data_IF_607599244742
#
_entry.id   IF_607599244742
#
_cell.length_a   1.000
_cell.length_b   1.000
_cell.length_c   1.000
_cell.angle_alpha   90.00
_cell.angle_beta   90.00
_cell.angle_gamma   90.00
#
_symmetry.space_group_name_H-M   'P 1'
#
loop_
_entity.id
_entity.type
_entity.pdbx_description
1 polymer ?
#
# COMPACT_ATOMS: atom_id res chain seq x y z
N UNK A 1 -14.37 16.85 3.90
CA UNK A 1 -13.54 15.70 4.33
C UNK A 1 -13.15 14.22 3.09
N UNK A 2 -14.16 13.90 3.00
CA UNK A 2 -13.65 12.79 1.62
C UNK A 2 -13.24 13.53 0.58
N UNK A 3 -13.43 14.79 0.15
CA UNK A 3 -12.56 15.62 -0.56
C UNK A 3 -10.80 15.77 -0.53
N UNK A 4 -10.51 16.15 1.13
CA UNK A 4 -8.96 16.41 1.73
C UNK A 4 -8.41 14.49 1.80
N UNK A 5 -8.95 13.78 2.27
CA UNK A 5 -8.44 12.03 1.77
C UNK A 5 -8.23 11.50 0.38
N UNK A 6 -9.42 12.40 -0.79
CA UNK A 6 -8.99 11.90 -2.23
C UNK A 6 -7.90 12.99 -2.30
N UNK A 7 -8.06 14.39 -1.78
CA UNK A 7 -6.33 15.00 -2.05
C UNK A 7 -4.99 14.89 -1.58
N UNK A 8 -4.74 14.13 -0.56
CA UNK A 8 -4.09 13.84 0.36
C UNK A 8 -3.53 12.22 -0.58
N UNK A 9 -3.83 11.56 -1.14
CA UNK A 9 -4.05 10.40 -1.68
C UNK A 9 -3.60 10.69 -3.06
N UNK A 10 -4.48 11.36 -3.54
CA UNK A 10 -4.25 12.17 -5.13
C UNK A 10 -2.70 12.89 -5.29
N UNK A 11 -2.77 13.56 -4.37
CA UNK A 11 -1.15 14.40 -4.07
C UNK A 11 -0.17 13.35 -3.72
N UNK A 12 -0.17 12.27 -3.09
CA UNK A 12 1.03 11.15 -3.30
C UNK A 12 0.90 10.82 -4.40
N UNK A 13 -0.43 10.53 -4.71
CA UNK A 13 0.21 9.60 -6.01
C UNK A 13 0.34 10.24 -7.32
N UNK A 14 -0.01 11.56 -7.53
CA UNK A 14 0.77 12.54 -8.50
C UNK A 14 2.34 12.62 -8.28
N UNK A 15 2.25 12.87 -6.93
CA UNK A 15 4.03 13.11 -6.63
C UNK A 15 5.24 12.07 -6.69
N UNK A 16 3.73 10.71 -6.77
CA UNK A 16 4.89 9.15 -6.93
C UNK A 16 4.82 9.21 -8.41
N UNK A 17 3.32 9.59 -9.20
CA UNK A 17 3.59 9.32 -10.82
C UNK A 17 4.57 10.53 -11.44
N UNK A 18 5.07 11.34 -10.61
CA UNK A 18 6.06 12.36 -11.12
C UNK A 18 7.51 12.08 -10.53
N UNK A 19 7.54 10.99 -9.49
CA UNK A 19 8.67 10.48 -9.47
C UNK A 19 9.25 9.67 -9.93
N UNK A 20 8.06 8.60 -10.51
CA UNK A 20 8.25 7.14 -11.14
C UNK A 20 8.07 8.02 -12.91
N UNK A 21 7.93 9.00 -13.11
CA UNK A 21 7.91 9.56 -14.65
C UNK A 21 9.13 9.99 -15.10
N UNK A 22 9.86 10.48 -13.52
CA UNK A 22 11.42 11.50 -13.77
C UNK A 22 12.02 9.90 -13.64
N UNK A 23 11.78 8.88 -13.37
CA UNK A 23 12.52 6.89 -14.07
C UNK A 23 12.03 6.95 -15.29
N UNK A 24 11.16 7.59 -16.11
CA UNK A 24 11.15 7.87 -17.71
C UNK A 24 12.16 8.34 -18.37
N UNK A 25 13.09 9.17 -17.91
CA UNK A 25 13.90 9.72 -18.53
C UNK A 25 15.59 8.78 -18.58
N UNK A 26 15.29 8.27 -17.16
CA UNK A 26 16.68 7.63 -16.88
C UNK A 26 16.84 5.54 -17.40
N UNK A 27 15.88 5.48 -18.59
CA UNK A 27 15.26 4.36 -18.77
C UNK A 27 15.54 4.91 -20.44
N UNK A 28 15.93 6.02 -20.87
CA UNK A 28 16.07 6.59 -22.14
C UNK A 28 17.63 6.09 -21.98
N UNK A 29 18.44 4.86 -21.85
CA UNK A 29 19.65 5.07 -22.60
C UNK A 29 19.22 5.57 -23.55
N UNK A 30 19.46 7.08 -23.91
CA UNK A 30 20.19 7.03 -25.10
C UNK A 30 21.07 6.49 -25.37
N UNK A 31 21.31 5.92 -26.63
CA UNK A 31 22.53 4.93 -27.03
C UNK A 31 23.09 5.52 -27.78
N UNK A 32 23.92 6.71 -27.99
CA UNK A 32 24.76 7.46 -28.92
C UNK A 32 25.93 6.53 -29.33
N UNK A 33 25.98 5.95 -30.58
CA UNK A 33 27.81 4.98 -30.00
C UNK A 33 27.91 4.24 -29.46
N UNK A 34 27.19 2.81 -29.66
CA UNK A 34 28.06 1.51 -29.24
C UNK A 34 29.67 1.46 -29.91
N UNK A 35 30.24 2.40 -29.71
CA UNK A 35 31.72 2.07 -30.80
C UNK A 35 32.69 0.85 -29.88
N UNK A 36 31.84 1.01 -28.91
CA UNK A 36 33.00 -0.42 -27.72
C UNK A 36 32.10 -1.22 -27.92
N UNK A 37 33.07 -2.76 -28.29
CA UNK A 37 32.95 -3.98 -28.37
C UNK A 37 32.63 -4.44 -27.00
N UNK A 38 31.37 -4.84 -26.39
CA UNK A 38 31.77 -5.51 -24.58
C UNK A 38 31.88 -7.45 -24.76
N UNK A 39 32.71 -7.91 -24.29
CA UNK A 39 32.89 -9.29 -23.72
C UNK A 39 32.51 -9.58 -22.89
N UNK A 40 30.96 -10.69 -22.47
CA UNK A 40 30.45 -10.71 -21.46
C UNK A 40 31.21 -11.43 -19.93
N UNK A 41 32.53 -12.58 -20.40
CA UNK A 41 33.21 -13.15 -19.61
C UNK A 41 33.94 -11.86 -19.05
N UNK A 42 34.66 -10.58 -19.58
CA UNK A 42 35.17 -9.28 -19.13
C UNK A 42 34.28 -8.59 -18.21
N UNK A 43 33.11 -8.54 -18.69
CA UNK A 43 31.94 -7.94 -17.58
C UNK A 43 31.98 -8.68 -16.31
N UNK A 44 31.61 -10.01 -16.79
CA UNK A 44 31.11 -11.21 -15.41
C UNK A 44 32.80 -10.78 -14.35
N UNK A 45 33.79 -11.25 -14.64
CA UNK A 45 35.03 -10.81 -14.15
C UNK A 45 35.07 -9.87 -13.10
N UNK A 46 34.64 -8.39 -13.31
CA UNK A 46 34.89 -7.53 -13.36
C UNK A 46 33.57 -6.60 -12.30
N UNK A 47 32.61 -7.49 -12.59
CA UNK A 47 31.18 -6.52 -11.98
C UNK A 47 30.11 -8.28 -11.16
N UNK A 48 31.04 -9.63 -11.23
CA UNK A 48 30.02 -10.45 -10.51
C UNK A 48 30.15 -10.10 -8.88
N UNK A 49 31.13 -9.40 -7.94
CA UNK A 49 30.83 -9.20 -7.02
C UNK A 49 30.20 -8.09 -6.41
N UNK A 50 30.37 -6.66 -7.58
CA UNK A 50 29.45 -5.84 -7.45
C UNK A 50 27.81 -5.81 -7.12
N UNK A 51 27.58 -7.04 -8.61
CA UNK A 51 26.08 -7.69 -8.29
C UNK A 51 25.67 -8.16 -6.92
N UNK A 52 26.44 -8.76 -6.29
CA UNK A 52 26.14 -9.32 -5.13
C UNK A 52 25.64 -8.09 -3.93
N UNK A 53 26.29 -7.11 -4.02
CA UNK A 53 26.47 -6.21 -2.93
C UNK A 53 24.93 -5.21 -3.57
N UNK A 54 24.91 -5.39 -4.97
CA UNK A 54 23.60 -4.65 -5.64
C UNK A 54 22.28 -5.33 -4.81
N UNK A 55 22.19 -6.65 -4.81
CA UNK A 55 21.39 -7.40 -4.06
C UNK A 55 20.80 -6.77 -2.72
N UNK A 56 22.69 -7.46 -2.04
CA UNK A 56 22.38 -7.06 -1.12
C UNK A 56 22.19 -5.82 -0.27
N UNK A 57 22.05 -5.20 -1.03
CA UNK A 57 21.37 -3.14 -0.68
C UNK A 57 20.44 -3.06 -0.87
N UNK A 58 19.78 -3.77 -1.83
CA UNK A 58 18.44 -3.86 -2.32
C UNK A 58 17.66 -4.36 -1.68
N UNK A 59 17.67 -5.48 -0.62
CA UNK A 59 17.02 -6.45 0.10
C UNK A 59 17.25 -5.45 1.33
N UNK A 60 18.33 -5.10 1.62
CA UNK A 60 18.24 -4.54 3.38
C UNK A 60 17.46 -2.68 2.64
N UNK A 61 17.53 -2.04 1.81
CA UNK A 61 16.75 -0.72 1.74
C UNK A 61 15.20 -0.94 1.66
N UNK A 62 14.97 -2.37 0.82
CA UNK A 62 13.53 -3.04 0.87
C UNK A 62 13.30 -3.49 2.21
N UNK A 63 13.35 -3.97 3.46
CA UNK A 63 13.30 -4.13 4.41
C UNK A 63 12.64 -2.83 5.31
N UNK A 64 13.95 -1.98 5.23
CA UNK A 64 13.75 -0.86 6.00
C UNK A 64 12.72 0.00 5.39
N UNK A 65 12.33 0.10 4.43
CA UNK A 65 11.32 0.68 3.57
C UNK A 65 9.82 0.33 3.61
N UNK A 66 9.74 -0.90 3.61
CA UNK A 66 8.70 -1.52 4.00
C UNK A 66 8.09 -1.82 5.47
N UNK A 67 8.80 -1.66 6.43
CA UNK A 67 9.01 -1.46 7.79
C UNK A 67 8.22 0.44 8.45
N UNK A 68 8.67 0.98 7.23
CA UNK A 68 9.06 2.36 7.48
C UNK A 68 7.31 2.46 6.65
N UNK A 69 6.80 2.14 5.46
CA UNK A 69 5.75 2.51 4.97
C UNK A 69 4.41 1.71 5.64
N UNK A 70 4.70 0.64 5.59
CA UNK A 70 3.23 -0.03 6.85
C UNK A 70 3.27 0.82 7.75
N UNK A 71 3.89 1.12 9.11
CA UNK A 71 3.71 2.00 9.61
C UNK A 71 3.08 3.39 9.31
N UNK A 72 3.72 4.12 8.33
CA UNK A 72 3.32 5.44 7.90
C UNK A 72 1.79 5.05 7.43
N UNK A 73 1.20 3.78 6.65
CA UNK A 73 -0.06 3.37 6.38
C UNK A 73 -0.97 3.61 7.36
N UNK A 74 -0.60 3.00 9.05
CA UNK A 74 -1.22 2.82 9.90
C UNK A 74 -1.40 4.22 10.24
N UNK A 75 -0.86 4.86 10.71
CA UNK A 75 -0.82 6.07 11.06
C UNK A 75 -1.86 7.05 10.28
N UNK A 76 -1.57 6.82 8.66
CA UNK A 76 -2.51 7.78 8.67
C UNK A 76 -3.97 7.40 8.39
N UNK A 77 -4.41 5.59 8.39
CA UNK A 77 -5.19 5.22 8.68
C UNK A 77 -5.58 5.63 10.63
N UNK A 78 -5.58 5.75 11.45
CA UNK A 78 -5.38 6.13 12.86
C UNK A 78 -5.60 8.15 12.75
N UNK A 79 -4.99 8.50 11.99
CA UNK A 79 -4.77 9.63 12.44
C UNK A 79 -5.68 11.34 11.78
N UNK A 80 -6.37 10.44 10.51
CA UNK A 80 -7.63 11.47 9.75
C UNK A 80 -9.18 11.69 10.64
N UNK A 81 -9.50 11.25 11.62
CA UNK A 81 -11.01 11.18 12.50
C UNK A 81 -10.87 12.26 13.57
N UNK A 82 -10.68 13.69 12.97
CA UNK A 82 -10.71 14.83 14.14
C UNK A 82 -12.39 15.06 14.16
N UNK A 83 -12.82 14.48 15.10
CA UNK A 83 -14.15 14.62 15.99
C UNK A 83 -14.41 13.68 16.63
N UNK A 84 -14.32 12.46 16.70
CA UNK A 84 -15.18 11.40 17.01
C UNK A 84 -15.03 10.30 18.12
N UNK A 85 -15.72 10.03 18.90
CA UNK A 85 -15.68 9.47 20.37
C UNK A 85 -15.20 8.04 19.87
N UNK A 86 -15.39 7.43 18.49
CA UNK A 86 -14.69 6.20 17.77
C UNK A 86 -14.53 6.33 16.12
N UNK A 87 -13.62 6.21 15.84
CA UNK A 87 -13.39 5.99 14.17
C UNK A 87 -12.55 4.19 14.28
N UNK A 88 -13.55 3.47 13.70
CA UNK A 88 -12.38 1.96 13.19
C UNK A 88 -12.01 2.27 11.92
N UNK A 89 -11.09 1.97 11.79
CA UNK A 89 -10.32 2.13 10.59
C UNK A 89 -9.42 0.50 10.37
N UNK A 90 -9.09 0.67 9.31
CA UNK A 90 -8.36 -1.18 8.49
C UNK A 90 -7.49 -1.07 9.15
N UNK A 91 -6.98 -2.37 9.46
CA UNK A 91 -6.04 -3.04 10.30
C UNK A 91 -5.04 -2.82 10.01
N UNK A 92 -3.89 -2.98 10.19
CA UNK A 92 -2.23 -2.63 10.30
C UNK A 92 -2.01 -3.97 9.13
N UNK A 93 -2.27 -5.24 9.46
CA UNK A 93 -2.49 -6.32 7.93
C UNK A 93 -2.83 -6.41 6.53
N UNK A 94 -4.10 -5.28 6.84
CA UNK A 94 -4.48 -4.47 5.26
C UNK A 94 -3.38 -3.79 4.58
N UNK A 95 -2.14 -2.89 5.00
CA UNK A 95 -1.29 -2.18 4.46
C UNK A 95 -0.15 -3.50 4.29
N UNK A 96 0.21 -4.27 4.58
CA UNK A 96 1.13 -5.23 4.72
C UNK A 96 1.01 -5.42 2.64
N UNK A 97 0.29 -5.53 2.26
CA UNK A 97 0.54 -5.89 0.38
C UNK A 97 0.98 -4.82 0.00
N UNK A 98 0.12 -3.09 0.38
CA UNK A 98 0.69 -2.19 -0.52
C UNK A 98 1.92 -1.69 0.01
N UNK A 99 2.55 -1.70 1.34
CA UNK A 99 3.87 -1.89 1.79
C UNK A 99 5.31 -2.64 0.81
N UNK A 100 4.46 -3.89 0.67
CA UNK A 100 5.59 -4.93 -0.09
C UNK A 100 6.04 -4.64 -1.31
N UNK A 101 4.87 -4.05 -2.33
CA UNK A 101 5.00 -3.58 -3.71
C UNK A 101 5.69 -1.93 -3.49
N UNK A 102 5.26 -1.57 -2.74
CA UNK A 102 5.89 0.21 -2.70
C UNK A 102 7.47 -0.18 -2.55
N UNK A 103 7.77 -1.11 -1.67
CA UNK A 103 9.29 -1.20 -0.83
C UNK A 103 10.11 -1.57 -2.10
N UNK A 104 9.29 -2.39 -2.95
CA UNK A 104 10.18 -3.28 -3.79
C UNK A 104 10.90 -2.34 -4.65
N UNK A 105 9.59 -1.20 -5.18
CA UNK A 105 9.61 -0.36 -5.96
C UNK A 105 10.76 0.78 -5.39
N UNK A 106 10.65 0.85 -4.60
CA UNK A 106 11.11 2.38 -3.99
C UNK A 106 12.59 1.68 -4.09
N UNK A 107 13.21 0.12 -3.18
CA UNK A 107 14.32 0.02 -2.92
C UNK A 107 14.80 0.09 -4.07
N UNK A 108 14.55 -0.31 -5.45
CA UNK A 108 15.45 -0.51 -6.81
C UNK A 108 15.48 0.70 -7.29
N UNK A 109 14.73 1.73 -6.93
CA UNK A 109 15.05 3.44 -7.50
C UNK A 109 16.54 3.79 -6.96
N UNK A 110 16.49 3.45 -5.33
CA UNK A 110 17.24 4.11 -4.66
C UNK A 110 18.59 3.02 -5.16
N UNK A 111 18.52 2.32 -5.04
CA UNK A 111 19.72 1.17 -4.78
C UNK A 111 20.52 1.57 -6.22
N UNK A 112 19.46 1.64 -7.37
CA UNK A 112 20.33 2.47 -9.00
C UNK A 112 20.98 3.57 -8.73
N UNK A 113 20.32 4.46 -8.35
CA UNK A 113 20.61 5.94 -7.96
C UNK A 113 22.01 6.04 -7.15
N UNK A 114 21.90 5.20 -6.19
CA UNK A 114 23.37 4.92 -5.52
C UNK A 114 24.80 4.04 -5.91
N UNK A 115 24.44 2.97 -6.77
CA UNK A 115 25.17 2.51 -7.36
C UNK A 115 25.94 3.29 -9.00
N UNK A 116 24.37 4.52 -9.76
CA UNK A 116 25.08 5.29 -10.32
C UNK A 116 25.80 6.04 -9.93
N UNK A 117 25.96 6.71 -8.56
CA UNK A 117 27.11 7.22 -8.04
C UNK A 117 28.06 6.85 -7.88
N UNK A 118 28.08 5.50 -7.09
CA UNK A 118 29.28 4.92 -6.81
C UNK A 118 30.43 4.41 -7.99
N UNK A 119 29.51 3.93 -9.24
CA UNK A 119 30.27 3.76 -10.38
C UNK A 119 30.79 4.41 -11.45
N UNK A 120 29.75 6.00 -11.03
CA UNK A 120 29.65 6.74 -12.12
C UNK A 120 29.91 6.36 -13.86
N UNK A 121 30.84 6.53 -14.33
CA UNK A 121 30.83 6.34 -16.04
C UNK A 121 30.77 4.67 -16.39
N UNK A 122 31.43 3.94 -15.09
CA UNK A 122 31.47 2.32 -14.87
C UNK A 122 29.60 1.62 -15.06
N UNK A 123 28.70 2.65 -14.58
CA UNK A 123 27.84 2.28 -14.04
C UNK A 123 27.01 1.54 -15.60
N UNK A 124 27.09 2.20 -16.47
CA UNK A 124 26.86 2.00 -18.09
C UNK A 124 26.81 0.51 -18.43
N UNK A 125 28.08 -0.10 -17.90
CA UNK A 125 28.79 -1.22 -18.23
C UNK A 125 28.07 -2.15 -17.50
N UNK A 126 27.71 -1.71 -16.35
CA UNK A 126 27.46 -2.62 -14.93
C UNK A 126 25.59 -3.04 -14.94
N UNK A 127 25.30 -2.43 -15.86
CA UNK A 127 24.08 -2.50 -16.35
C UNK A 127 23.85 -2.80 -17.38
N UNK A 128 24.17 -3.20 -18.58
CA UNK A 128 24.64 -3.38 -19.68
C UNK A 128 24.66 -5.50 -18.97
N UNK A 129 25.68 -5.74 -17.99
CA UNK A 129 26.32 -7.11 -17.62
C UNK A 129 25.07 -7.62 -16.80
N UNK A 130 24.23 -6.68 -15.88
CA UNK A 130 22.79 -7.04 -15.27
C UNK A 130 21.64 -7.97 -16.32
N UNK A 131 21.65 -7.03 -17.46
CA UNK A 131 20.60 -7.47 -18.88
C UNK A 131 21.08 -8.37 -19.33
N UNK A 132 22.15 -9.18 -19.67
CA UNK A 132 22.98 -9.84 -20.14
C UNK A 132 23.50 -11.08 -19.97
N UNK A 133 23.18 -11.34 -18.57
CA UNK A 133 23.41 -12.52 -17.84
C UNK A 133 22.92 -13.79 -18.08
N UNK A 134 21.62 -13.54 -19.23
CA UNK A 134 21.22 -14.75 -19.80
C UNK A 134 21.71 -14.81 -21.14
N UNK A 135 22.61 -15.72 -21.40
CA UNK A 135 22.53 -15.63 -22.81
C UNK A 135 22.61 -14.81 -24.54
N UNK A 136 22.85 -13.75 -24.12
CA UNK A 136 22.98 -12.81 -25.05
C UNK A 136 23.94 -12.47 -25.84
N UNK A 137 24.26 -13.61 -27.27
CA UNK A 137 25.11 -13.71 -28.20
C UNK A 137 25.54 -12.53 -28.92
N UNK A 138 24.55 -11.72 -29.52
CA UNK A 138 25.04 -10.87 -30.25
C UNK A 138 24.65 -9.15 -29.87
N UNK A 139 25.26 -8.25 -30.05
CA UNK A 139 25.02 -6.72 -29.90
C UNK A 139 23.54 -6.99 -30.40
N UNK A 140 22.70 -6.72 -31.14
CA UNK A 140 21.20 -7.08 -31.68
C UNK A 140 20.39 -7.18 -30.39
N UNK A 141 20.73 -8.52 -30.34
CA UNK A 141 19.97 -9.51 -28.89
C UNK A 141 20.29 -8.75 -27.64
N UNK A 142 20.90 -7.76 -27.71
CA UNK A 142 21.38 -7.43 -25.94
C UNK A 142 20.36 -6.11 -26.32
N UNK A 143 20.27 -5.59 -27.34
CA UNK A 143 20.00 -3.95 -27.39
C UNK A 143 18.06 -4.50 -27.59
N UNK A 144 17.81 -5.62 -27.96
CA UNK A 144 16.10 -5.88 -28.39
C UNK A 144 15.99 -5.86 -27.04
N UNK A 145 16.60 -7.12 -25.97
CA UNK A 145 16.37 -7.39 -25.23
C UNK A 145 15.85 -6.82 -23.60
N UNK A 146 17.19 -5.10 -23.49
CA UNK A 146 17.03 -4.19 -23.13
C UNK A 146 16.00 -2.94 -23.21
N UNK A 147 15.46 -3.35 -24.41
CA UNK A 147 14.75 -2.24 -24.94
C UNK A 147 13.35 -2.90 -24.87
N UNK A 148 12.80 -4.14 -24.80
CA UNK A 148 11.88 -5.02 -24.46
C UNK A 148 11.55 -5.24 -23.35
N UNK A 149 12.49 -5.44 -22.46
CA UNK A 149 12.32 -5.53 -20.65
C UNK A 149 11.90 -3.97 -20.31
N UNK A 150 12.95 -3.04 -20.52
CA UNK A 150 12.23 -1.90 -20.44
C UNK A 150 11.06 -1.44 -20.63
N UNK A 151 10.43 -1.83 -21.67
CA UNK A 151 8.84 -1.81 -22.70
C UNK A 151 8.40 -2.12 -21.43
N UNK A 152 8.45 -3.48 -21.15
CA UNK A 152 7.57 -4.43 -20.22
C UNK A 152 7.35 -3.77 -18.69
N UNK A 153 8.53 -3.90 -18.01
CA UNK A 153 8.95 -3.35 -17.37
C UNK A 153 7.77 -1.87 -16.69
N UNK A 154 7.95 -0.91 -17.94
CA UNK A 154 7.33 0.25 -17.85
C UNK A 154 5.75 0.20 -17.47
N UNK A 155 5.49 -0.79 -18.37
CA UNK A 155 3.83 -1.47 -18.81
C UNK A 155 3.50 -1.60 -16.93
N UNK A 156 3.95 -2.60 -16.91
CA UNK A 156 3.74 -3.61 -15.38
C UNK A 156 3.83 -2.56 -14.20
N UNK A 157 5.08 -1.41 -14.19
CA UNK A 157 5.09 -0.69 -12.84
C UNK A 157 3.42 -0.05 -13.30
N UNK A 158 2.96 0.54 -14.25
CA UNK A 158 2.23 1.69 -14.43
C UNK A 158 0.66 0.91 -13.52
N UNK A 159 0.57 -0.54 -14.53
CA UNK A 159 -0.24 -1.65 -14.13
C UNK A 159 -0.33 -1.38 -12.47
N UNK A 160 0.41 -2.20 -11.83
CA UNK A 160 0.58 -2.31 -9.83
C UNK A 160 0.42 -0.80 -9.93
N UNK A 161 0.71 0.21 -10.25
CA UNK A 161 0.61 1.06 -9.33
C UNK A 161 -1.16 1.45 -9.15
N UNK A 162 -1.36 1.61 -10.79
CA UNK A 162 -2.85 1.68 -10.36
C UNK A 162 -3.58 1.17 -9.74
N UNK A 163 -3.48 -0.33 -9.65
CA UNK A 163 -3.98 -1.44 -8.68
C UNK A 163 -3.72 -1.24 -7.01
N UNK A 164 -2.54 -0.83 -7.01
CA UNK A 164 -2.19 -0.56 -5.84
C UNK A 164 -2.75 0.54 -5.25
N UNK A 165 -2.29 1.77 -6.23
CA UNK A 165 -4.00 3.30 -5.73
C UNK A 165 -5.49 2.98 -5.31
N UNK A 166 -5.65 1.83 -6.38
CA UNK A 166 -7.35 1.31 -6.25
C UNK A 166 -7.15 0.98 -4.84
N UNK A 167 -6.23 -0.17 -4.39
CA UNK A 167 -5.85 -1.07 -3.13
C UNK A 167 -6.29 0.06 -1.79
N UNK A 168 -5.33 1.33 -2.25
CA UNK A 168 -5.34 2.35 -0.39
C UNK A 168 -6.33 2.71 -0.99
N UNK A 169 -7.21 3.74 -1.85
CA UNK A 169 -8.21 4.09 -1.75
C UNK A 169 -9.33 3.37 -1.15
N UNK A 170 -9.21 1.89 -1.12
CA UNK A 170 -10.21 0.91 -0.77
C UNK A 170 -9.97 0.94 0.79
N UNK A 171 -8.65 0.78 1.30
CA UNK A 171 -8.82 1.05 3.03
C UNK A 171 -8.50 2.46 3.21
N UNK A 172 -8.55 3.47 2.80
CA UNK A 172 -8.59 4.52 3.28
C UNK A 172 -9.98 5.17 3.53
N UNK A 173 -11.13 4.74 2.46
CA UNK A 173 -12.14 5.05 2.18
C UNK A 173 -13.05 3.96 3.15
N UNK A 174 -12.49 3.32 3.86
CA UNK A 174 -13.29 2.28 4.92
C UNK A 174 -13.28 2.63 6.03
N UNK A 175 -14.15 3.19 6.73
CA UNK A 175 -14.24 3.22 8.04
C UNK A 175 -15.78 3.51 8.61
N UNK A 176 -15.96 3.17 10.02
CA UNK A 176 -17.35 3.57 10.35
C UNK A 176 -16.66 4.53 11.76
N UNK A 177 -18.03 5.32 11.38
CA UNK A 177 -17.95 6.62 12.93
C UNK A 177 -18.79 6.42 13.83
N UNK A 178 -18.86 6.36 14.85
CA UNK A 178 -19.57 6.33 16.03
C UNK A 178 -19.32 7.25 16.93
N UNK A 179 -20.41 8.76 16.56
CA UNK A 179 -20.37 10.01 17.59
C UNK A 179 -21.73 10.60 18.26
N UNK A 180 -21.79 11.33 18.72
CA UNK A 180 -23.12 12.00 19.66
C UNK A 180 -24.22 11.88 18.67
N UNK A 181 -24.20 12.32 17.28
CA UNK A 181 -25.26 12.48 16.63
C UNK A 181 -25.64 10.93 16.04
N UNK A 182 -24.80 10.09 15.84
CA UNK A 182 -25.18 8.76 15.11
C UNK A 182 -24.38 8.02 15.06
N UNK A 183 -24.22 6.93 13.48
CA UNK A 183 -23.49 5.91 13.11
C UNK A 183 -23.44 6.23 11.91
N UNK A 184 -22.02 6.50 11.17
CA UNK A 184 -21.51 6.32 10.29
C UNK A 184 -21.14 5.66 9.41
N UNK A 185 -21.25 4.74 8.62
CA UNK A 185 -20.77 3.61 7.62
C UNK A 185 -20.63 3.83 6.47
N UNK A 186 -19.12 3.59 6.20
CA UNK A 186 -18.76 3.47 4.75
C UNK A 186 -17.65 2.36 4.73
N UNK A 187 -18.27 1.11 3.97
CA UNK A 187 -17.62 -0.07 4.42
C UNK A 187 -17.17 -0.38 2.57
N UNK A 188 -17.02 0.37 1.78
CA UNK A 188 -16.52 0.19 0.11
C UNK A 188 -16.73 -1.04 -0.40
N UNK A 189 -18.10 -1.32 -1.16
CA UNK A 189 -18.44 -1.83 -1.86
C UNK A 189 -19.98 -2.22 -1.46
N UNK A 190 -20.51 -0.67 -1.04
CA UNK A 190 -21.73 -0.35 -1.39
C UNK A 190 -21.57 1.11 -1.54
N UNK A 191 -21.18 1.89 -2.21
CA UNK A 191 -21.28 2.78 -2.92
C UNK A 191 -21.68 3.89 -1.91
N UNK A 192 -22.42 4.44 -0.98
CA UNK A 192 -22.65 5.70 -0.59
C UNK A 192 -22.24 5.33 1.12
N UNK A 193 -21.56 6.53 1.96
CA UNK A 193 -22.10 6.76 3.20
C UNK A 193 -23.29 6.80 3.59
N UNK A 194 -23.47 5.72 4.67
CA UNK A 194 -24.37 5.52 5.18
C UNK A 194 -24.73 6.19 6.51
N UNK A 195 -25.69 6.81 6.98
CA UNK A 195 -25.97 7.59 8.60
C UNK A 195 -27.54 6.74 8.68
N UNK A 196 -26.73 6.39 10.11
CA UNK A 196 -27.84 5.88 11.04
C UNK A 196 -28.09 6.99 12.53
N UNK A 197 -29.29 7.51 12.62
CA UNK A 197 -29.75 7.53 13.77
C UNK A 197 -29.66 6.58 14.94
N UNK A 198 -29.80 7.32 16.05
CA UNK A 198 -29.90 5.83 17.33
C UNK A 198 -30.98 5.20 17.31
N UNK A 199 -32.35 5.84 16.63
CA UNK A 199 -33.64 5.34 16.90
C UNK A 199 -33.73 4.83 15.82
N UNK A 200 -32.83 4.50 15.07
CA UNK A 200 -32.54 3.21 13.53
C UNK A 200 -32.45 1.94 14.05
N UNK A 201 -31.58 1.41 15.12
CA UNK A 201 -30.79 0.63 15.77
C UNK A 201 -32.37 -0.16 15.74
N UNK A 202 -32.57 -1.40 15.55
CA UNK A 202 -33.46 -2.79 15.50
C UNK A 202 -32.88 -3.64 17.05
N UNK A 203 -31.42 -4.11 17.06
CA UNK A 203 -31.30 -5.70 17.66
C UNK A 203 -29.68 -4.96 17.65
N UNK A 204 -29.09 -4.95 19.02
CA UNK A 204 -27.95 -5.00 19.53
C UNK A 204 -27.57 -6.41 19.67
N UNK A 205 -26.55 -7.18 19.31
CA UNK A 205 -26.31 -8.66 18.83
C UNK A 205 -24.93 -8.58 19.99
N UNK A 206 -24.83 -9.48 21.33
CA UNK A 206 -23.18 -9.24 21.87
C UNK A 206 -22.27 -10.75 22.00
N UNK A 207 -21.32 -10.93 21.16
CA UNK A 207 -20.61 -11.86 21.37
C UNK A 207 -19.37 -12.63 22.00
N UNK A 208 -19.65 -12.91 22.85
CA UNK A 208 -18.15 -13.09 23.93
C UNK A 208 -17.30 -14.20 23.10
N UNK A 209 -16.04 -14.25 22.97
CA UNK A 209 -15.35 -15.05 22.99
C UNK A 209 -14.23 -14.89 24.23
N UNK A 210 -13.51 -15.85 24.45
CA UNK A 210 -12.51 -15.88 25.70
C UNK A 210 -10.87 -15.08 25.60
N UNK A 211 -10.84 -13.99 24.14
CA UNK A 211 -9.93 -13.34 24.03
C UNK A 211 -10.92 -11.71 23.14
N UNK A 212 -12.32 -11.53 23.06
CA UNK A 212 -12.16 -10.91 21.87
C UNK A 212 -14.17 -10.44 22.49
N UNK A 213 -14.07 -9.25 23.03
CA UNK A 213 -15.89 -8.62 22.88
C UNK A 213 -16.04 -8.43 21.53
N UNK A 214 -16.95 -8.61 20.80
CA UNK A 214 -17.61 -8.42 19.59
C UNK A 214 -19.00 -8.01 19.95
N UNK A 215 -19.51 -7.12 19.20
CA UNK A 215 -20.84 -6.93 19.08
C UNK A 215 -21.78 -6.61 17.60
N UNK A 216 -22.98 -6.77 17.31
CA UNK A 216 -23.19 -6.58 15.71
C UNK A 216 -24.76 -5.65 15.95
N UNK A 217 -24.66 -4.99 15.26
CA UNK A 217 -26.15 -4.09 15.30
C UNK A 217 -26.52 -4.57 14.23
N UNK A 218 -27.97 -4.92 13.80
CA UNK A 218 -28.91 -4.75 13.41
C UNK A 218 -29.86 -3.65 13.01
N UNK A 219 -29.79 -2.78 11.96
CA UNK A 219 -30.35 -1.81 11.59
C UNK A 219 -31.92 -2.12 11.50
N UNK A 220 -33.09 -1.22 11.35
CA UNK A 220 -33.83 -1.36 11.33
C UNK A 220 -34.97 -1.44 9.47
N UNK A 221 -33.74 -1.05 8.91
CA UNK A 221 -33.65 -1.39 7.67
C UNK A 221 -33.11 -2.98 6.77
N UNK A 222 -32.72 -3.88 8.18
CA UNK A 222 -32.21 -5.01 7.36
C UNK A 222 -30.66 -4.92 7.33
N UNK A 223 -29.57 -3.60 7.23
CA UNK A 223 -28.61 -3.81 6.98
C UNK A 223 -27.88 -4.18 8.44
N UNK A 224 -26.78 -4.28 8.36
CA UNK A 224 -25.97 -5.21 9.57
C UNK A 224 -24.22 -4.17 9.71
N UNK A 225 -24.10 -4.13 11.06
CA UNK A 225 -22.87 -3.38 11.05
C UNK A 225 -22.23 -4.20 12.34
N UNK A 226 -20.70 -4.81 12.27
CA UNK A 226 -19.75 -5.48 13.58
C UNK A 226 -18.98 -5.01 13.72
N UNK A 227 -18.65 -4.64 15.50
CA UNK A 227 -17.43 -3.95 15.66
C UNK A 227 -16.68 -4.73 15.66
N UNK A 228 -16.22 -6.10 14.72
CA UNK A 228 -15.16 -7.06 14.55
C UNK A 228 -15.13 -7.39 12.74
N UNK A 229 -14.93 -5.82 12.42
CA UNK A 229 -15.21 -6.06 10.85
C UNK A 229 -13.79 -6.77 10.70
N UNK A 230 -13.30 -7.31 9.34
CA UNK A 230 -12.22 -7.86 9.17
C UNK A 230 -11.14 -6.92 8.76
N UNK A 231 -11.46 -5.30 9.07
CA UNK A 231 -10.54 -4.38 9.12
C UNK A 231 -11.20 -3.26 10.03
N UNK A 232 -11.12 -4.00 11.23
CA UNK A 232 -11.65 -3.04 12.81
C UNK A 232 -10.67 -3.49 13.79
N UNK A 233 -9.98 -2.51 14.12
CA UNK A 233 -8.74 -2.54 15.34
C UNK A 233 -9.00 -2.32 16.92
N UNK A 234 -10.69 -2.33 17.06
CA UNK A 234 -10.98 -1.88 18.33
C UNK A 234 -10.74 -3.55 19.39
N UNK A 235 -10.09 -2.65 20.69
CA UNK A 235 -10.08 -3.73 21.77
C UNK A 235 -10.69 -3.81 22.46
N UNK A 236 -11.38 -5.03 23.20
CA UNK A 236 -12.35 -5.59 23.73
C UNK A 236 -12.89 -5.07 24.40
N UNK A 237 -12.19 -3.78 25.67
CA UNK A 237 -12.84 -3.36 26.26
C UNK A 237 -13.37 -1.87 25.89
N UNK A 238 -12.92 -1.51 24.33
CA UNK A 238 -13.25 -0.38 23.51
C UNK A 238 -14.50 -0.50 23.32
N UNK A 239 -14.87 -1.97 22.63
CA UNK A 239 -15.77 -2.63 22.14
C UNK A 239 -16.90 -2.42 23.13
N UNK A 240 -16.72 -2.81 24.52
CA UNK A 240 -17.83 -2.81 25.55
C UNK A 240 -18.42 -1.47 25.72
N UNK A 241 -17.21 -0.16 25.59
CA UNK A 241 -17.82 0.82 26.19
C UNK A 241 -18.57 1.60 25.19
N UNK A 242 -18.03 1.06 24.15
CA UNK A 242 -18.58 1.68 22.67
C UNK A 242 -20.18 0.86 22.25
N UNK A 243 -20.20 -0.51 22.84
CA UNK A 243 -21.84 -1.18 22.74
C UNK A 243 -22.52 -0.07 23.86
N UNK A 244 -21.75 0.02 25.08
CA UNK A 244 -22.71 0.55 26.19
C UNK A 244 -22.89 1.93 25.81
N UNK A 245 -22.39 3.14 25.25
CA UNK A 245 -22.70 4.19 24.55
C UNK A 245 -23.48 4.17 23.74
N UNK A 246 -23.94 3.04 22.75
CA UNK A 246 -24.86 2.58 21.78
C UNK A 246 -26.24 2.56 22.33
N UNK A 247 -26.25 1.41 23.37
CA UNK A 247 -27.58 1.39 24.14
C UNK A 247 -27.87 2.12 24.92
N UNK A 248 -26.87 3.18 25.87
CA UNK A 248 -27.52 4.42 26.45
C UNK A 248 -27.89 5.47 25.05
N UNK A 249 -28.04 5.08 24.07
CA UNK A 249 -28.14 6.67 23.03
C UNK A 249 -29.55 5.95 22.32
N UNK A 250 -29.76 4.79 22.30
CA UNK A 250 -30.67 4.01 21.34
C UNK A 250 -32.02 2.99 22.22
N UNK A 251 -32.02 3.39 23.34
CA UNK A 251 -33.02 2.43 24.21
C UNK A 251 -32.77 0.92 23.74
N UNK A 252 -31.99 0.45 23.30
CA UNK A 252 -32.18 -0.56 22.55
C UNK A 252 -30.59 -1.58 23.88
N UNK A 253 -31.24 -2.41 24.36
CA UNK A 253 -30.23 -3.68 25.08
C UNK A 253 -29.61 -4.15 24.57
N UNK A 254 -28.64 -5.22 24.70
CA UNK A 254 -27.84 -6.22 23.95
C UNK A 254 -28.06 -7.49 24.40
N UNK A 255 -28.11 -8.13 23.47
CA UNK A 255 -28.56 -9.48 23.62
C UNK A 255 -27.82 -10.23 23.41
N UNK A 256 -27.29 -10.89 24.49
CA UNK A 256 -26.17 -11.93 24.56
C UNK A 256 -26.24 -13.24 23.87
N UNK A 257 -25.43 -13.69 22.79
CA UNK A 257 -25.26 -15.11 22.20
C UNK A 257 -24.89 -16.04 22.74
N UNK A 258 -25.22 -16.99 23.56
CA UNK A 258 -24.60 -18.08 24.44
C UNK A 258 -24.00 -19.27 23.48
#
# INVERSE_FOLDING_TARGET
MILLRGLVAGVFTIILSFLLSKYREIVILYIPNFTKRYIYEDLEEKYSSYLIVYYLMAWLIYLVLFLIIVNFFDLIGLNLGFDMINTMVVRKEYWIFPALIFSLHLSNIVVKRLFKAILEESYEEFIIFMFCKQRCFTLKEMIIRIYFSSKIYRIYSKVIMVVLAMYIFLGMLYYSNINNQGIVINNYFSILEKKYSYDEIGIIVEEYSWKEHKFTIVFKDGSIWNSSGILTNSKSEENYKLMKFIEDKSDVKAIELK
#
